data_IF_326518387291
#
_entry.id   IF_326518387291
#
_cell.length_a   1.000
_cell.length_b   1.000
_cell.length_c   1.000
_cell.angle_alpha   90.00
_cell.angle_beta   90.00
_cell.angle_gamma   90.00
#
_symmetry.space_group_name_H-M   'P 1'
#
loop_
_entity.id
_entity.type
_entity.pdbx_description
1 polymer ?
#
# COMPACT_ATOMS: atom_id res chain seq x y z
N UNK A 1 2.27 10.49 22.09
CA UNK A 1 1.17 9.75 22.00
C UNK A 1 1.17 8.70 20.00
N UNK A 2 1.76 7.51 20.30
CA UNK A 2 1.89 7.05 19.21
C UNK A 2 0.25 6.73 18.24
N UNK A 3 0.16 7.37 17.35
CA UNK A 3 -0.70 7.19 16.32
C UNK A 3 -1.08 5.55 15.96
N UNK A 4 -2.06 5.65 15.91
CA UNK A 4 -2.61 4.20 15.40
C UNK A 4 -1.84 3.69 13.99
N UNK A 5 -1.88 2.44 14.01
CA UNK A 5 -1.41 2.13 12.12
C UNK A 5 -2.75 2.14 11.78
N UNK A 6 -4.05 1.98 11.72
CA UNK A 6 -5.03 1.66 11.07
C UNK A 6 -5.30 3.15 10.64
N UNK A 7 -6.34 3.35 9.79
CA UNK A 7 -6.76 4.50 9.92
C UNK A 7 -8.17 4.46 9.85
N UNK A 8 -8.87 5.93 9.88
CA UNK A 8 -10.22 6.17 10.55
C UNK A 8 -11.32 5.02 9.87
N UNK A 9 -11.45 4.47 8.81
CA UNK A 9 -12.58 3.74 8.01
C UNK A 9 -12.21 2.12 8.47
N UNK A 10 -10.68 1.68 8.40
CA UNK A 10 -10.48 1.01 9.22
C UNK A 10 -10.46 0.00 10.38
N UNK A 11 -10.77 1.11 11.57
CA UNK A 11 -10.84 0.90 12.35
C UNK A 11 -12.66 1.51 13.16
N UNK A 12 -13.16 2.01 12.44
CA UNK A 12 -14.47 1.29 12.23
C UNK A 12 -15.26 0.26 11.86
N UNK A 13 -14.54 -0.28 10.97
CA UNK A 13 -15.04 -1.47 10.19
C UNK A 13 -14.27 -2.59 11.25
N UNK A 14 -13.52 -2.65 12.01
CA UNK A 14 -12.40 -3.27 12.77
C UNK A 14 -13.94 -3.48 14.35
N UNK A 15 -14.16 -2.50 14.49
CA UNK A 15 -14.96 -2.15 15.76
C UNK A 15 -16.86 -2.73 15.36
N UNK A 16 -16.91 -2.96 13.98
CA UNK A 16 -17.98 -3.36 14.04
C UNK A 16 -18.07 -4.98 13.52
N UNK A 17 -17.11 -5.23 13.44
CA UNK A 17 -16.98 -6.73 13.98
C UNK A 17 -16.40 -7.42 14.55
N UNK A 18 -16.24 -6.01 15.76
CA UNK A 18 -15.42 -6.76 17.41
C UNK A 18 -14.15 -7.22 17.39
N UNK A 19 -13.60 -6.90 16.48
CA UNK A 19 -11.99 -6.77 16.67
C UNK A 19 -10.88 -5.91 17.13
N UNK A 20 -11.68 -4.74 17.02
CA UNK A 20 -11.06 -3.53 17.49
C UNK A 20 -9.72 -3.47 18.41
N UNK A 21 -9.68 -4.05 19.42
CA UNK A 21 -8.64 -4.42 20.93
C UNK A 21 -7.69 -5.19 20.09
N UNK A 22 -7.88 -6.30 19.71
CA UNK A 22 -7.09 -7.24 19.46
C UNK A 22 -6.34 -6.56 17.80
N UNK A 23 -7.05 -5.96 17.19
CA UNK A 23 -6.55 -5.38 15.41
C UNK A 23 -5.01 -4.41 16.07
N UNK A 24 -5.95 -3.58 17.08
CA UNK A 24 -4.67 -2.75 17.54
C UNK A 24 -3.13 -3.00 18.06
N UNK A 25 -2.99 -3.88 19.26
CA UNK A 25 -2.33 -4.95 19.63
C UNK A 25 -1.18 -5.50 18.00
N UNK A 26 -2.02 -6.12 17.44
CA UNK A 26 -1.27 -6.86 16.46
C UNK A 26 -0.56 -6.02 15.46
N UNK A 27 -1.38 -4.53 15.15
CA UNK A 27 -1.13 -3.74 14.04
C UNK A 27 0.08 -2.89 14.38
N UNK A 28 0.12 -2.69 15.88
CA UNK A 28 1.70 -2.17 16.11
C UNK A 28 2.65 -3.19 15.86
N UNK A 29 2.73 -4.45 15.85
CA UNK A 29 3.72 -5.37 15.73
C UNK A 29 4.00 -5.65 14.62
N UNK A 30 3.01 -5.49 13.24
CA UNK A 30 3.22 -6.23 11.86
C UNK A 30 3.05 -5.29 11.03
N UNK A 31 2.55 -3.97 11.41
CA UNK A 31 2.27 -2.98 10.55
C UNK A 31 3.80 -1.82 10.89
N UNK A 32 4.35 -1.65 9.48
CA UNK A 32 6.00 -0.88 9.92
C UNK A 32 5.75 0.62 8.81
N UNK A 33 6.61 1.13 8.98
CA UNK A 33 6.88 2.77 8.18
C UNK A 33 7.34 2.03 7.23
N UNK A 34 8.24 0.73 7.17
CA UNK A 34 9.65 0.90 6.13
C UNK A 34 8.89 -0.93 5.74
N UNK A 35 9.54 -1.09 4.74
CA UNK A 35 9.74 -2.46 3.41
C UNK A 35 11.06 -2.93 4.10
N UNK A 36 10.96 -4.03 5.20
CA UNK A 36 11.77 -5.31 5.23
C UNK A 36 12.73 -5.17 3.97
N UNK A 37 13.72 -5.90 4.09
CA UNK A 37 14.52 -6.25 3.04
C UNK A 37 13.61 -7.65 2.16
N UNK A 38 12.97 -8.39 2.35
CA UNK A 38 12.16 -9.51 2.08
C UNK A 38 11.29 -8.78 0.84
N UNK A 39 10.23 -7.43 1.83
CA UNK A 39 9.40 -7.03 0.41
C UNK A 39 10.16 -6.03 -0.43
N UNK A 40 11.51 -5.49 0.21
CA UNK A 40 12.16 -4.59 -1.14
C UNK A 40 12.67 -5.50 -2.19
N UNK A 41 12.80 -7.13 -2.28
CA UNK A 41 13.52 -7.75 -2.89
C UNK A 41 12.23 -8.50 -3.68
N UNK A 42 10.91 -8.39 -2.81
CA UNK A 42 10.19 -9.34 -2.98
C UNK A 42 9.32 -8.06 -4.75
N UNK A 43 8.94 -7.01 -3.95
CA UNK A 43 8.31 -6.11 -5.48
C UNK A 43 9.01 -5.85 -6.93
N UNK A 44 10.57 -6.20 -6.60
CA UNK A 44 11.72 -6.02 -7.28
C UNK A 44 11.60 -6.80 -8.72
N UNK A 45 10.90 -8.69 -8.18
CA UNK A 45 10.09 -9.10 -8.93
C UNK A 45 9.02 -9.32 -9.71
N UNK A 46 7.89 -8.66 -9.28
CA UNK A 46 7.04 -8.16 -9.74
C UNK A 46 6.95 -7.60 -11.64
N UNK A 47 5.66 -8.63 -12.72
CA UNK A 47 5.98 -7.72 -13.43
C UNK A 47 4.82 -6.88 -13.75
N UNK A 48 4.06 -6.68 -12.72
CA UNK A 48 2.80 -5.70 -12.18
C UNK A 48 2.82 -5.04 -11.17
N UNK A 49 2.01 -4.42 -10.63
CA UNK A 49 1.72 -3.39 -9.50
C UNK A 49 0.14 -3.10 -9.49
N UNK A 50 -0.53 -3.92 -8.44
CA UNK A 50 -2.24 -3.20 -8.19
C UNK A 50 -1.49 -1.98 -7.10
N UNK A 51 -2.40 -1.28 -7.60
CA UNK A 51 -2.88 0.68 -6.64
C UNK A 51 -4.13 0.72 -6.44
N UNK A 52 -4.01 1.58 -5.82
CA UNK A 52 -5.25 2.16 -5.16
C UNK A 52 -5.42 3.83 -5.97
N UNK A 53 -5.50 4.74 -6.17
CA UNK A 53 -5.44 6.23 -6.07
C UNK A 53 -7.19 6.73 -6.33
N UNK A 54 -6.87 7.94 -5.77
CA UNK A 54 -8.39 8.91 -5.92
C UNK A 54 -7.96 10.01 -7.06
N UNK A 55 -8.53 10.15 -7.90
CA UNK A 55 -9.17 11.28 -8.59
C UNK A 55 -8.95 11.92 -8.86
N UNK A 56 -9.26 13.12 -9.36
CA UNK A 56 -9.38 14.83 -9.24
C UNK A 56 -11.29 15.47 -8.77
N UNK A 57 -11.74 14.08 -9.40
CA UNK A 57 -13.22 14.52 -8.95
C UNK A 57 -13.35 13.82 -7.40
N UNK A 58 -12.62 12.99 -7.01
CA UNK A 58 -12.63 12.00 -5.62
C UNK A 58 -13.20 10.83 -5.88
N UNK A 59 -13.27 10.12 -6.98
CA UNK A 59 -13.42 8.84 -6.97
C UNK A 59 -12.23 8.04 -6.78
N UNK A 60 -12.70 6.35 -5.88
CA UNK A 60 -11.41 5.96 -5.59
C UNK A 60 -11.65 4.64 -6.97
N UNK A 61 -10.15 4.59 -7.63
CA UNK A 61 -9.95 3.55 -8.30
C UNK A 61 -8.83 2.60 -7.92
N UNK A 62 -8.69 1.42 -8.24
CA UNK A 62 -7.79 0.29 -8.49
C UNK A 62 -7.83 -0.14 -9.80
N UNK A 63 -6.36 0.42 -9.91
CA UNK A 63 -5.61 -0.08 -11.22
C UNK A 63 -4.51 -0.51 -11.51
N UNK A 64 -3.70 -1.08 -12.19
CA UNK A 64 -2.55 -1.73 -12.74
C UNK A 64 -1.51 -0.76 -13.15
N UNK A 65 -0.40 -1.31 -13.00
CA UNK A 65 0.85 -0.62 -13.13
C UNK A 65 1.95 -1.84 -13.61
N UNK A 66 2.23 -2.04 -15.04
CA UNK A 66 2.72 -2.80 -15.77
C UNK A 66 4.20 -2.46 -15.76
N UNK A 67 4.92 -3.36 -15.88
CA UNK A 67 6.46 -3.28 -16.29
C UNK A 67 7.52 -4.28 -16.38
N UNK A 68 8.65 -4.39 -16.50
CA UNK A 68 9.35 -5.37 -16.55
C UNK A 68 10.08 -5.17 -15.36
N UNK A 69 10.09 -6.93 -15.06
CA UNK A 69 10.61 -7.11 -13.82
C UNK A 69 11.81 -5.76 -12.96
N UNK A 70 11.80 -5.66 -11.83
CA UNK A 70 12.69 -4.46 -11.43
C UNK A 70 12.29 -3.09 -11.39
N UNK A 71 11.01 -2.65 -12.25
CA UNK A 71 10.11 -1.62 -12.95
C UNK A 71 9.80 -0.74 -11.13
N UNK A 72 9.04 -2.01 -9.80
CA UNK A 72 9.21 -1.57 -9.06
C UNK A 72 10.32 -1.79 -8.15
N UNK A 73 10.89 -0.76 -7.34
CA UNK A 73 12.09 -1.18 -6.69
C UNK A 73 12.53 -0.04 -5.70
N UNK A 74 12.46 -0.61 -4.08
CA UNK A 74 13.24 0.37 -3.15
C UNK A 74 14.59 0.63 -2.52
N UNK A 75 14.96 2.26 -3.12
CA UNK A 75 15.86 2.36 -3.09
C UNK A 75 16.30 2.76 -1.66
N UNK A 76 15.39 3.09 -0.39
CA UNK A 76 15.40 3.25 0.77
C UNK A 76 14.25 2.72 1.50
N UNK A 77 13.86 2.40 2.67
CA UNK A 77 13.13 1.51 3.08
C UNK A 77 11.62 1.63 3.43
N UNK A 78 12.17 3.23 3.45
CA UNK A 78 10.52 3.47 3.63
C UNK A 78 9.98 4.61 2.10
N UNK A 79 10.37 4.00 1.00
CA UNK A 79 9.96 4.50 -0.46
C UNK A 79 9.89 3.26 -1.59
N UNK A 80 8.97 3.27 -2.14
CA UNK A 80 9.06 2.46 -3.23
C UNK A 80 8.48 2.87 -4.55
N UNK A 81 9.66 2.79 -5.63
CA UNK A 81 9.61 3.69 -7.07
C UNK A 81 8.94 2.85 -7.79
N UNK A 82 8.72 3.36 -9.00
CA UNK A 82 8.15 2.62 -9.71
C UNK A 82 8.77 3.88 -11.27
N UNK A 83 9.26 2.99 -12.37
CA UNK A 83 10.33 3.02 -13.68
C UNK A 83 8.93 3.29 -14.85
N UNK A 84 7.77 3.47 -14.43
CA UNK A 84 6.17 2.72 -15.54
C UNK A 84 5.48 4.00 -15.08
N UNK A 85 4.59 4.94 -16.21
CA UNK A 85 3.63 5.27 -15.65
C UNK A 85 2.56 4.44 -15.57
N UNK A 86 1.19 5.01 -15.08
CA UNK A 86 -0.25 3.93 -15.72
C UNK A 86 -0.47 4.76 -17.44
N UNK A 87 -1.38 3.72 -17.92
CA UNK A 87 -1.86 3.65 -18.93
C UNK A 87 -2.43 5.48 -19.18
N UNK A 88 -2.12 5.63 -20.56
CA UNK A 88 -2.97 7.11 -20.65
C UNK A 88 -4.57 7.35 -20.40
N UNK A 89 -5.08 6.25 -20.78
CA UNK A 89 -6.30 5.69 -20.43
C UNK A 89 -7.15 5.18 -18.67
N UNK A 90 -5.81 5.19 -18.13
CA UNK A 90 -6.47 4.81 -17.02
C UNK A 90 -7.17 6.18 -16.09
N UNK A 91 -8.08 5.56 -15.69
CA UNK A 91 -9.16 6.95 -14.38
C UNK A 91 -8.44 7.07 -13.12
N UNK A 92 -7.71 6.29 -12.79
CA UNK A 92 -7.08 6.99 -11.39
C UNK A 92 -6.16 8.37 -11.64
#
# INVERSE_FOLDING_TARGET
MDRSPWHAGEKQLQAHVGVAERMEVLGRRVIRSEMPDQHRSFYQQLPFMLYGAVDAEGNPWASVLEGEPGFAHSPEPGLLQFSSLPAADDPA
#
